data_IF_401253441453
#
_entry.id   IF_401253441453
#
_cell.length_a   1.000
_cell.length_b   1.000
_cell.length_c   1.000
_cell.angle_alpha   90.00
_cell.angle_beta   90.00
_cell.angle_gamma   90.00
#
_symmetry.space_group_name_H-M   'P 1'
#
loop_
_entity.id
_entity.type
_entity.pdbx_description
1 polymer ?
#
# COMPACT_ATOMS: atom_id res chain seq x y z
N UNK A 1 -10.27 -26.47 7.74
CA UNK A 1 -9.11 -25.44 7.57
C UNK A 1 -10.27 -23.69 7.28
N UNK A 2 -10.42 -22.68 8.34
CA UNK A 2 -10.95 -21.52 8.32
C UNK A 2 -10.46 -20.91 7.25
N UNK A 3 -11.12 -19.48 6.77
CA UNK A 3 -11.28 -18.44 5.85
C UNK A 3 -9.96 -17.76 5.99
N UNK A 4 -9.67 -17.94 7.38
CA UNK A 4 -8.23 -17.18 7.93
C UNK A 4 -6.65 -17.93 7.36
N UNK A 5 -7.45 -19.48 7.71
CA UNK A 5 -6.27 -20.39 7.55
C UNK A 5 -5.59 -20.43 5.57
N UNK A 6 -7.29 -20.37 4.94
CA UNK A 6 -7.11 -20.63 3.43
C UNK A 6 -6.22 -19.10 3.18
N UNK A 7 -6.51 -18.06 3.39
CA UNK A 7 -6.29 -16.50 2.62
C UNK A 7 -4.27 -16.52 3.33
N UNK A 8 -4.07 -17.22 4.71
CA UNK A 8 -3.04 -17.17 4.96
C UNK A 8 -2.01 -18.15 4.48
N UNK A 9 -2.26 -19.51 3.76
CA UNK A 9 -1.78 -20.72 3.19
C UNK A 9 -1.76 -19.78 1.50
N UNK A 10 -2.83 -18.89 1.08
CA UNK A 10 -2.93 -18.34 -0.35
C UNK A 10 -1.38 -17.37 -0.05
N UNK A 11 -1.83 -16.20 0.60
CA UNK A 11 -0.36 -15.18 0.80
C UNK A 11 1.13 -15.70 1.19
N UNK A 12 1.36 -17.01 1.83
CA UNK A 12 2.80 -17.81 1.87
C UNK A 12 2.96 -18.18 0.47
N UNK A 13 1.79 -19.02 -0.15
CA UNK A 13 2.45 -19.80 -1.69
C UNK A 13 2.32 -19.36 -2.72
N UNK A 14 1.69 -17.87 -2.91
CA UNK A 14 2.04 -16.85 -4.09
C UNK A 14 4.18 -16.57 -4.11
N UNK A 15 4.13 -16.70 -5.71
CA UNK A 15 5.34 -17.20 -6.40
C UNK A 15 5.56 -15.46 -7.50
N UNK A 16 6.37 -14.73 -7.10
CA UNK A 16 6.53 -13.59 -7.78
C UNK A 16 6.72 -14.06 -9.40
N UNK A 17 7.23 -15.56 -9.71
CA UNK A 17 7.70 -16.15 -11.32
C UNK A 17 6.13 -16.08 -11.60
N UNK A 18 5.15 -16.63 -10.84
CA UNK A 18 3.88 -17.09 -11.48
C UNK A 18 3.08 -16.16 -11.54
N UNK A 19 3.22 -14.96 -11.55
CA UNK A 19 2.38 -14.20 -11.58
C UNK A 19 2.44 -13.85 -13.01
N UNK A 20 1.13 -13.22 -13.50
CA UNK A 20 0.48 -13.36 -14.91
C UNK A 20 1.01 -11.49 -15.18
N UNK A 21 1.58 -11.42 -16.69
CA UNK A 21 2.38 -9.98 -17.43
C UNK A 21 1.45 -8.84 -16.77
N UNK A 22 0.04 -9.22 -16.86
CA UNK A 22 -0.95 -7.91 -16.81
C UNK A 22 -0.86 -7.37 -15.18
N UNK A 23 -0.79 -8.39 -14.02
CA UNK A 23 -0.41 -8.20 -12.31
C UNK A 23 0.64 -7.29 -12.77
N UNK A 24 1.58 -8.02 -12.81
CA UNK A 24 3.33 -7.20 -12.58
C UNK A 24 2.95 -5.52 -13.40
N UNK A 25 2.69 -5.98 -14.30
CA UNK A 25 2.22 -4.33 -15.39
C UNK A 25 1.05 -3.43 -14.58
N UNK A 26 0.04 -4.10 -13.94
CA UNK A 26 -0.35 -3.13 -13.18
C UNK A 26 0.14 -2.68 -11.56
N UNK A 27 0.79 -3.65 -10.90
CA UNK A 27 2.26 -3.24 -10.05
C UNK A 27 2.92 -2.15 -10.09
N UNK A 28 3.43 -2.33 -11.51
CA UNK A 28 4.33 -1.05 -12.38
C UNK A 28 3.65 0.09 -11.92
N UNK A 29 2.12 0.47 -12.66
CA UNK A 29 1.61 1.08 -12.62
C UNK A 29 1.10 1.87 -10.96
N UNK A 30 1.11 1.27 -10.10
CA UNK A 30 0.37 1.28 -9.15
C UNK A 30 1.70 2.12 -8.48
N UNK A 31 3.03 1.32 -8.99
CA UNK A 31 3.96 2.02 -7.69
C UNK A 31 4.63 3.24 -8.58
N UNK A 32 4.09 3.55 -9.36
CA UNK A 32 4.43 4.79 -10.61
C UNK A 32 3.52 5.96 -9.82
N UNK A 33 2.10 5.24 -10.08
CA UNK A 33 1.43 6.65 -9.42
C UNK A 33 1.46 6.69 -7.89
N UNK A 34 1.47 5.71 -6.78
CA UNK A 34 1.73 6.61 -5.06
C UNK A 34 2.93 7.72 -5.57
N UNK A 35 4.23 7.29 -5.97
CA UNK A 35 5.50 7.83 -6.23
C UNK A 35 5.32 9.00 -6.54
N UNK A 36 4.30 9.27 -7.81
CA UNK A 36 3.83 10.87 -8.31
C UNK A 36 3.18 11.06 -7.13
N UNK A 37 1.91 10.93 -6.96
CA UNK A 37 1.17 11.59 -5.32
C UNK A 37 2.22 11.91 -4.66
N UNK A 38 2.97 10.58 -4.00
CA UNK A 38 3.88 11.15 -2.75
C UNK A 38 4.67 12.74 -3.19
N UNK A 39 4.96 12.57 -4.09
CA UNK A 39 5.80 13.28 -5.02
C UNK A 39 5.30 14.81 -5.04
N UNK A 40 3.74 14.97 -5.69
CA UNK A 40 3.24 16.08 -5.51
C UNK A 40 2.50 16.69 -4.55
N UNK A 41 2.18 15.98 -3.21
CA UNK A 41 1.83 16.04 -2.07
C UNK A 41 2.88 16.50 -1.13
N UNK A 42 4.35 16.45 -1.17
CA UNK A 42 5.18 16.72 -0.31
C UNK A 42 5.33 17.77 -0.02
N UNK A 43 4.48 18.78 0.03
CA UNK A 43 4.68 20.11 0.43
C UNK A 43 3.73 20.49 1.60
N UNK A 44 2.31 19.85 1.39
CA UNK A 44 1.19 20.12 2.15
C UNK A 44 1.58 20.07 3.68
N UNK A 45 0.34 20.33 4.17
CA UNK A 45 0.49 20.37 5.70
C UNK A 45 0.65 19.05 6.25
N UNK A 46 -0.52 18.22 6.08
CA UNK A 46 -0.56 17.01 6.32
C UNK A 46 0.33 15.95 6.30
N UNK A 47 1.28 16.20 5.16
CA UNK A 47 2.56 15.50 5.06
C UNK A 47 3.58 15.61 5.61
N UNK A 48 3.60 17.36 6.22
CA UNK A 48 4.09 17.80 7.13
C UNK A 48 4.05 17.26 8.43
N UNK A 49 3.25 17.19 8.68
CA UNK A 49 2.29 16.90 10.49
C UNK A 49 2.77 15.28 10.43
N UNK A 50 2.61 14.41 9.37
CA UNK A 50 2.79 12.69 9.52
C UNK A 50 4.22 13.12 9.38
N UNK A 51 4.93 13.81 8.96
CA UNK A 51 6.26 13.35 8.87
C UNK A 51 7.07 14.18 10.61
N UNK A 52 6.76 14.96 11.13
CA UNK A 52 6.80 15.75 12.14
C UNK A 52 6.29 14.32 13.26
N UNK A 53 5.52 13.58 13.13
CA UNK A 53 5.59 12.48 14.16
C UNK A 53 5.96 10.75 14.07
N UNK A 54 7.46 10.94 13.02
CA UNK A 54 8.15 10.36 13.04
C UNK A 54 9.22 9.95 14.03
N UNK A 55 9.32 9.50 14.89
CA UNK A 55 10.46 8.80 16.04
C UNK A 55 11.10 7.81 15.48
N UNK A 56 10.95 7.17 14.34
CA UNK A 56 12.08 6.40 14.17
C UNK A 56 12.88 6.75 13.21
N UNK A 57 14.20 5.91 13.61
CA UNK A 57 15.44 6.24 12.72
C UNK A 57 15.33 4.63 11.99
N UNK A 58 15.99 4.46 10.77
CA UNK A 58 15.76 3.27 10.24
C UNK A 58 15.78 3.34 8.76
N UNK A 59 15.79 2.48 7.69
CA UNK A 59 16.21 2.61 6.92
C UNK A 59 15.47 2.36 5.36
N UNK A 60 13.97 3.03 5.82
CA UNK A 60 12.95 3.23 4.90
C UNK A 60 12.70 4.61 4.17
N UNK A 61 12.40 4.66 2.89
CA UNK A 61 12.23 6.30 2.55
C UNK A 61 10.86 6.99 2.45
N UNK A 62 10.25 7.93 2.89
CA UNK A 62 9.70 8.45 2.58
C UNK A 62 9.79 9.16 1.39
N UNK A 63 9.25 9.12 0.45
CA UNK A 63 8.93 9.21 -1.16
C UNK A 63 8.98 10.32 -1.26
N UNK A 64 9.94 11.47 -1.99
CA UNK A 64 9.70 13.20 -2.27
C UNK A 64 10.71 13.75 -1.25
N UNK A 65 11.02 12.95 -0.21
CA UNK A 65 11.92 13.82 0.92
C UNK A 65 12.92 12.54 1.21
N UNK A 66 13.94 13.80 1.65
CA UNK A 66 15.30 13.22 2.33
C UNK A 66 15.07 12.80 3.52
N UNK A 67 16.47 11.71 3.83
CA UNK A 67 16.12 10.97 5.46
C UNK A 67 16.04 9.65 5.02
N UNK A 68 15.98 9.17 6.47
CA UNK A 68 15.47 7.87 6.17
C UNK A 68 14.73 7.45 7.83
N UNK A 69 13.45 6.51 7.57
CA UNK A 69 12.52 6.48 8.93
C UNK A 69 12.55 5.20 8.81
N UNK A 70 11.76 4.88 10.12
CA UNK A 70 11.57 3.70 10.12
C UNK A 70 10.34 3.17 9.61
N UNK A 71 10.77 1.51 9.20
CA UNK A 71 9.26 1.35 8.37
C UNK A 71 7.97 1.81 8.65
N UNK A 72 7.35 1.87 9.71
CA UNK A 72 5.75 2.23 10.40
C UNK A 72 5.95 3.83 9.52
N UNK A 73 6.91 4.50 10.25
CA UNK A 73 7.11 5.89 9.80
C UNK A 73 7.01 5.91 8.44
N UNK A 74 7.58 5.52 7.66
CA UNK A 74 7.91 5.97 6.19
C UNK A 74 6.67 5.28 5.65
N UNK A 75 5.55 4.56 6.18
CA UNK A 75 4.65 3.72 5.34
C UNK A 75 3.47 4.73 5.83
N UNK A 76 3.34 5.39 7.05
CA UNK A 76 2.45 6.09 7.14
C UNK A 76 2.32 7.20 6.42
N UNK A 77 4.12 8.18 6.25
CA UNK A 77 3.97 9.26 5.62
C UNK A 77 3.63 9.03 3.88
N UNK A 78 3.93 8.04 3.44
CA UNK A 78 3.90 7.61 1.92
C UNK A 78 2.33 7.35 2.01
N UNK A 79 1.72 6.80 2.55
CA UNK A 79 0.32 6.57 2.78
C UNK A 79 -0.41 7.67 2.63
N UNK A 80 -0.12 8.25 3.68
CA UNK A 80 -0.93 9.60 3.94
C UNK A 80 -0.33 10.26 2.46
N UNK A 81 0.47 10.77 2.40
CA UNK A 81 0.94 11.58 0.82
C UNK A 81 0.23 10.99 -0.52
N UNK A 82 0.14 9.24 -0.63
CA UNK A 82 -0.45 9.17 -1.52
C UNK A 82 -2.24 9.08 -1.40
N UNK A 83 -2.60 9.43 -0.66
CA UNK A 83 -4.45 9.86 -0.41
C UNK A 83 -4.49 10.74 -0.12
N UNK A 84 -4.05 11.95 0.24
CA UNK A 84 -3.93 12.76 0.91
C UNK A 84 -4.54 13.72 -0.17
N UNK A 85 -4.56 14.50 -1.60
CA UNK A 85 -5.19 14.82 -2.75
C UNK A 85 -6.23 13.83 -3.17
N UNK A 86 -6.88 12.66 -2.43
CA UNK A 86 -7.71 12.10 -2.96
C UNK A 86 -8.00 11.60 -5.00
N UNK A 87 -7.04 11.65 -5.34
CA UNK A 87 -6.52 11.32 -6.71
C UNK A 87 -5.39 10.44 -7.12
N UNK A 88 -5.53 9.42 -5.49
CA UNK A 88 -5.25 8.09 -5.61
C UNK A 88 -6.09 6.87 -6.76
N UNK A 89 -5.90 5.43 -7.04
CA UNK A 89 -6.09 4.39 -7.43
C UNK A 89 -7.51 4.21 -6.57
N UNK A 90 -8.52 3.72 -7.52
CA UNK A 90 -9.37 3.16 -6.69
C UNK A 90 -10.44 1.90 -7.89
N UNK A 91 -10.31 0.41 -6.49
CA UNK A 91 -11.09 -0.85 -6.89
C UNK A 91 -12.53 -0.24 -6.97
N UNK A 92 -12.99 -0.24 -8.03
CA UNK A 92 -14.84 0.47 -8.35
C UNK A 92 -15.57 -0.98 -8.23
N UNK A 93 -15.52 -2.14 -7.83
CA UNK A 93 -15.94 -3.17 -7.42
C UNK A 93 -16.43 -2.85 -5.65
N UNK A 94 -15.58 -2.34 -5.26
CA UNK A 94 -15.79 -1.78 -3.53
C UNK A 94 -14.80 -0.63 -3.21
N UNK A 95 -15.19 0.82 -3.06
CA UNK A 95 -14.50 1.56 -3.65
C UNK A 95 -13.04 1.35 -2.37
N UNK A 96 -12.11 0.75 -2.88
CA UNK A 96 -11.01 0.82 -1.70
C UNK A 96 -9.95 1.56 -2.86
N UNK A 97 -9.10 2.32 -1.80
CA UNK A 97 -7.55 2.43 -2.42
C UNK A 97 -6.49 2.10 -2.35
N UNK A 98 -6.25 0.87 -2.93
CA UNK A 98 -5.56 -0.40 -2.79
C UNK A 98 -3.74 0.13 -2.36
N UNK A 99 -3.58 0.57 -3.64
CA UNK A 99 -2.36 1.24 -3.95
C UNK A 99 -1.84 2.27 -3.05
N UNK A 100 -2.68 3.30 -2.64
CA UNK A 100 -2.34 3.93 -1.21
C UNK A 100 -2.14 3.59 0.20
N UNK A 101 -2.44 2.22 0.23
CA UNK A 101 -2.73 1.41 1.74
C UNK A 101 -1.17 0.28 1.40
N UNK A 102 -1.15 -0.61 0.05
CA UNK A 102 -0.30 -1.76 0.12
C UNK A 102 1.16 -1.38 -0.13
N UNK A 103 1.16 0.24 -1.10
CA UNK A 103 2.30 0.39 -1.77
C UNK A 103 3.33 0.83 -0.63
N UNK A 104 2.82 1.98 0.00
CA UNK A 104 3.71 2.41 1.28
C UNK A 104 4.03 1.10 1.93
N UNK A 105 3.46 0.21 2.49
CA UNK A 105 3.34 -0.48 3.49
C UNK A 105 4.60 -1.59 3.15
N UNK A 106 4.59 -1.92 2.07
CA UNK A 106 5.49 -2.85 1.19
C UNK A 106 6.74 -2.51 1.08
N UNK A 107 6.95 -1.15 0.56
CA UNK A 107 8.56 -0.70 -0.05
C UNK A 107 9.03 -0.02 1.51
N UNK A 108 8.13 0.16 2.79
CA UNK A 108 8.86 0.41 4.00
C UNK A 108 9.37 -0.67 4.66
N UNK A 109 8.84 -2.10 4.72
CA UNK A 109 9.36 -3.14 5.13
C UNK A 109 10.17 -4.16 3.90
N UNK A 110 10.21 -3.63 2.84
CA UNK A 110 10.84 -4.22 1.47
C UNK A 110 12.82 -3.37 2.28
N UNK A 111 12.33 -1.93 1.97
CA UNK A 111 14.01 -1.35 2.39
C UNK A 111 14.39 -1.92 3.64
N UNK A 112 13.81 -1.80 4.75
CA UNK A 112 13.91 -1.68 6.14
C UNK A 112 14.72 -3.30 6.30
N UNK A 113 13.79 -4.38 5.21
CA UNK A 113 14.84 -5.46 5.54
C UNK A 113 15.28 -6.22 4.00
N UNK A 114 16.05 -4.87 3.12
CA UNK A 114 16.81 -5.35 2.28
C UNK A 114 16.18 -6.53 1.45
N UNK A 115 14.94 -6.43 1.18
CA UNK A 115 14.17 -7.15 0.27
C UNK A 115 14.59 -6.64 -1.20
N UNK A 116 14.15 -7.63 -2.05
CA UNK A 116 14.65 -7.38 -3.53
C UNK A 116 12.99 -7.02 -4.34
N UNK A 117 13.31 -6.54 -5.51
CA UNK A 117 11.94 -6.09 -6.07
C UNK A 117 10.88 -7.24 -6.43
N UNK A 118 11.57 -8.64 -6.91
CA UNK A 118 10.62 -9.84 -6.88
C UNK A 118 9.93 -9.85 -4.84
N UNK A 119 10.13 -10.05 -4.09
CA UNK A 119 9.43 -9.49 -2.28
C UNK A 119 8.78 -8.47 -2.19
N UNK A 120 8.86 -6.98 -3.56
CA UNK A 120 7.99 -5.90 -3.28
C UNK A 120 6.98 -6.52 -4.08
N UNK A 121 6.95 -7.04 -5.48
CA UNK A 121 6.08 -7.51 -7.00
C UNK A 121 5.04 -8.38 -6.00
N UNK A 122 5.50 -9.66 -5.18
CA UNK A 122 4.82 -10.31 -4.41
C UNK A 122 3.99 -10.00 -3.51
N UNK A 123 4.46 -9.03 -2.68
CA UNK A 123 4.08 -8.07 -1.62
C UNK A 123 2.89 -7.31 -1.82
N UNK A 124 3.27 -6.40 -2.80
CA UNK A 124 2.00 -5.70 -3.32
C UNK A 124 0.52 -6.70 -4.56
N UNK A 125 1.10 -7.92 -5.08
CA UNK A 125 0.32 -8.76 -5.45
C UNK A 125 -0.82 -8.92 -4.40
N UNK A 126 -0.27 -9.81 -4.10
CA UNK A 126 -1.26 -10.15 -2.46
C UNK A 126 -1.93 -9.43 -1.84
N UNK A 127 -1.38 -8.39 -1.31
CA UNK A 127 -1.91 -7.16 -0.28
C UNK A 127 -2.82 -6.52 -1.21
N UNK A 128 -2.99 -6.33 -2.41
CA UNK A 128 -4.02 -5.79 -3.37
C UNK A 128 -5.00 -6.81 -3.84
N UNK A 129 -4.57 -7.82 -3.73
CA UNK A 129 -5.47 -9.22 -4.07
C UNK A 129 -6.55 -9.55 -2.69
N UNK A 130 -5.40 -9.43 -1.63
CA UNK A 130 -6.46 -10.05 -0.40
C UNK A 130 -7.30 -8.05 0.31
N UNK A 131 -6.96 -6.83 -0.33
CA UNK A 131 -7.67 -5.60 -0.18
C UNK A 131 -9.08 -5.49 -0.92
N UNK A 132 -8.93 -6.01 -1.92
CA UNK A 132 -10.00 -6.25 -2.71
C UNK A 132 -11.00 -7.29 -2.66
N UNK A 133 -10.12 -8.60 -2.32
CA UNK A 133 -11.41 -9.50 -2.06
C UNK A 133 -11.84 -9.56 -0.87
N UNK A 134 -11.49 -9.30 -0.32
CA UNK A 134 -12.65 -8.52 1.10
C UNK A 134 -13.16 -7.37 1.22
N UNK A 135 -12.96 -6.77 0.51
CA UNK A 135 -14.27 -5.26 -0.01
C UNK A 135 -15.35 -6.15 -1.27
N UNK A 136 -15.18 -7.31 -1.75
CA UNK A 136 -16.53 -7.50 -2.10
C UNK A 136 -17.59 -8.85 -1.48
N UNK A 137 -16.77 -9.06 0.22
CA UNK A 137 -17.58 -10.00 1.06
C UNK A 137 -18.76 -9.39 1.09
N UNK A 138 -18.86 -7.79 1.60
CA UNK A 138 -19.76 -7.34 1.45
C UNK A 138 -20.14 -5.77 1.23
N UNK A 139 -20.23 -5.96 -0.34
CA UNK A 139 -20.35 -5.07 -0.97
C UNK A 139 -21.90 -3.71 -0.67
N UNK A 140 -20.94 -2.33 -0.55
CA UNK A 140 -21.32 -1.44 0.08
C UNK A 140 -21.92 -1.20 1.22
N UNK A 141 -21.54 -2.25 2.05
CA UNK A 141 -22.00 -2.72 3.67
C UNK A 141 -21.28 -1.78 4.32
N UNK A 142 -20.12 -1.64 4.43
CA UNK A 142 -19.11 -1.07 4.63
C UNK A 142 -19.58 0.47 4.96
N UNK A 143 -19.61 0.85 3.50
CA UNK A 143 -20.03 2.45 3.78
C UNK A 143 -21.34 2.67 4.07
N UNK A 144 -22.06 1.88 3.97
CA UNK A 144 -23.79 1.88 4.83
C UNK A 144 -23.74 1.98 5.95
N UNK A 145 -22.75 1.28 6.64
CA UNK A 145 -22.21 1.19 7.97
C UNK A 145 -21.68 2.51 8.78
N UNK A 146 -21.23 3.69 8.02
CA UNK A 146 -20.37 4.85 7.75
C UNK A 146 -18.91 4.42 8.67
N UNK A 147 -18.16 3.33 7.82
CA UNK A 147 -17.22 3.11 7.61
C UNK A 147 -16.14 3.21 6.41
N UNK A 148 -15.11 3.99 6.18
CA UNK A 148 -14.47 4.01 5.39
C UNK A 148 -13.52 2.70 4.80
N UNK A 149 -13.89 2.36 3.80
CA UNK A 149 -13.64 1.03 3.56
C UNK A 149 -11.90 0.74 3.21
N UNK A 150 -11.57 1.99 3.09
CA UNK A 150 -9.65 1.53 2.70
C UNK A 150 -9.01 1.72 3.80
N UNK A 151 -9.65 1.60 4.99
CA UNK A 151 -8.91 1.79 6.35
C UNK A 151 -10.40 0.89 7.60
#
# INVERSE_FOLDING_TARGET
>A
MTVAEKLGVFASTVESAALPEKVRSTIGNLLLDVAGLCVAARNNDYVSAARASAIQNGFASALGHEGRFGPYDAALINGTAAHGEDYDDTFEGGPVHAGAVIVPAVLAIAEHRGLNGDAVVRGIAVGVELMCRMSLVTPQAIHKACFHPTA
#
